data_IF_929400859422
#
_entry.id   IF_929400859422
#
_cell.length_a   1.000
_cell.length_b   1.000
_cell.length_c   1.000
_cell.angle_alpha   90.00
_cell.angle_beta   90.00
_cell.angle_gamma   90.00
#
_symmetry.space_group_name_H-M   'P 1'
#
loop_
_entity.id
_entity.type
_entity.pdbx_description
1 polymer ?
#
# COMPACT_ATOMS: atom_id res chain seq x y z
N UNK A 1 -6.46 -7.06 -19.25
CA UNK A 1 -5.73 -6.33 -17.87
C UNK A 1 -6.80 -6.37 -16.67
N UNK A 2 -6.48 -6.60 -16.08
CA UNK A 2 -6.54 -6.47 -14.44
C UNK A 2 -6.95 -5.21 -13.97
N UNK A 3 -8.14 -3.75 -14.07
CA UNK A 3 -8.41 -2.92 -13.76
C UNK A 3 -8.23 -2.54 -12.36
N UNK A 4 -7.78 -1.58 -12.21
CA UNK A 4 -6.91 -0.91 -11.03
C UNK A 4 -8.20 -0.32 -9.95
N UNK A 5 -8.60 -0.75 -9.29
CA UNK A 5 -9.44 -0.07 -8.54
C UNK A 5 -9.07 0.28 -7.21
N UNK A 6 -8.92 1.79 -6.95
CA UNK A 6 -8.14 2.37 -6.13
C UNK A 6 -8.88 2.10 -4.90
N UNK A 7 -8.13 2.52 -3.63
CA UNK A 7 -8.89 2.03 -2.12
C UNK A 7 -9.63 2.95 -2.03
N UNK A 8 -10.94 2.75 -1.60
CA UNK A 8 -12.24 3.20 -1.09
C UNK A 8 -11.92 5.08 -0.04
N UNK A 9 -10.79 5.17 0.53
CA UNK A 9 -10.24 5.97 1.39
C UNK A 9 -9.25 6.81 0.73
N UNK A 10 -9.91 8.36 1.15
CA UNK A 10 -8.98 9.04 -0.27
C UNK A 10 -7.48 9.28 0.64
N UNK A 11 -7.12 9.74 1.80
CA UNK A 11 -6.15 9.31 2.30
C UNK A 11 -5.25 8.32 1.64
N UNK A 12 -5.64 7.10 1.76
CA UNK A 12 -5.19 6.24 1.21
C UNK A 12 -4.52 5.91 -0.22
N UNK A 13 -5.73 6.40 -1.06
CA UNK A 13 -4.75 6.91 -2.72
C UNK A 13 -3.71 7.69 -2.87
N UNK A 14 -4.19 9.10 -1.74
CA UNK A 14 -3.00 10.25 -1.81
C UNK A 14 -1.80 9.50 -1.53
N UNK A 15 -1.70 8.54 -0.14
CA UNK A 15 -0.22 7.88 0.35
C UNK A 15 -0.06 7.27 -0.88
N UNK A 16 -0.86 6.37 -1.38
CA UNK A 16 -0.60 5.25 -2.81
C UNK A 16 0.45 6.30 -4.04
N UNK A 17 -0.39 7.12 -4.41
CA UNK A 17 0.31 7.87 -5.24
C UNK A 17 1.25 8.98 -4.71
N UNK A 18 1.42 9.03 -3.85
CA UNK A 18 2.71 10.21 -3.47
C UNK A 18 3.92 8.72 -3.43
N UNK A 19 4.03 7.94 -2.72
CA UNK A 19 5.02 6.81 -2.73
C UNK A 19 4.91 6.09 -4.21
N UNK A 20 3.95 5.82 -4.98
CA UNK A 20 4.07 5.29 -6.56
C UNK A 20 5.24 6.61 -7.46
N UNK A 21 4.71 8.17 -6.83
CA UNK A 21 5.40 9.10 -7.45
C UNK A 21 7.08 9.64 -7.40
N UNK A 22 7.02 9.50 -6.22
CA UNK A 22 8.26 9.25 -5.30
C UNK A 22 9.50 8.26 -5.64
N UNK A 23 8.68 7.20 -6.22
CA UNK A 23 9.63 5.58 -6.09
C UNK A 23 9.54 5.37 -4.68
N UNK A 24 9.02 5.21 -3.78
CA UNK A 24 9.20 5.06 -2.64
C UNK A 24 10.33 6.16 -1.59
N UNK A 25 10.37 7.30 -2.09
CA UNK A 25 11.05 8.22 -0.82
C UNK A 25 10.21 8.98 0.19
N UNK A 26 8.74 9.04 -0.04
CA UNK A 26 7.92 9.76 0.17
C UNK A 26 6.61 8.87 0.38
N UNK A 27 5.51 9.61 1.66
CA UNK A 27 4.81 8.83 1.84
C UNK A 27 5.01 7.42 2.22
N UNK A 28 5.96 7.36 3.01
CA UNK A 28 6.18 5.40 3.63
C UNK A 28 6.43 5.47 4.78
N UNK A 29 5.69 6.95 5.75
CA UNK A 29 4.99 6.42 6.82
C UNK A 29 4.11 6.87 7.04
N UNK A 30 3.04 5.89 7.98
CA UNK A 30 1.72 6.51 8.55
C UNK A 30 0.98 7.67 9.29
N UNK A 31 0.60 8.46 8.20
CA UNK A 31 0.37 9.88 8.60
C UNK A 31 1.61 10.28 9.63
N UNK A 32 1.28 10.88 10.86
CA UNK A 32 2.00 11.56 11.37
C UNK A 32 2.76 10.63 12.86
N UNK A 33 1.77 9.10 12.92
CA UNK A 33 2.88 8.38 13.60
C UNK A 33 4.15 8.08 13.17
N UNK A 34 4.95 8.55 12.07
CA UNK A 34 5.71 8.31 11.51
C UNK A 34 6.79 6.22 11.28
N UNK A 35 5.79 5.44 11.71
CA UNK A 35 5.52 3.92 11.23
C UNK A 35 6.13 3.86 9.97
N UNK A 36 6.76 3.02 9.77
CA UNK A 36 7.18 2.74 8.26
C UNK A 36 5.94 2.04 7.46
N UNK A 37 5.66 2.32 6.91
CA UNK A 37 4.60 1.91 5.76
C UNK A 37 4.89 0.88 3.97
N UNK A 38 4.50 -0.01 3.57
CA UNK A 38 4.80 -0.73 2.40
C UNK A 38 3.17 -0.72 1.86
N UNK A 39 4.07 -1.03 0.18
CA UNK A 39 2.15 -0.91 -0.66
C UNK A 39 2.33 -2.13 -1.17
N UNK A 40 1.10 -3.03 -0.63
CA UNK A 40 0.67 -4.22 -1.02
C UNK A 40 0.11 -4.00 -2.61
N UNK A 41 0.25 -4.59 -3.36
CA UNK A 41 -0.66 -5.11 -4.53
C UNK A 41 -1.24 -6.21 -3.98
N UNK A 42 -2.35 -6.54 -4.73
CA UNK A 42 -2.73 -8.20 -4.79
C UNK A 42 -4.01 -7.67 -6.15
N UNK A 43 -4.30 -8.96 -6.35
CA UNK A 43 -5.85 -9.06 -7.24
C UNK A 43 -6.76 -9.48 -6.08
N UNK A 44 -7.81 -9.15 -6.39
CA UNK A 44 -9.27 -8.80 -5.70
C UNK A 44 -9.69 -10.47 -5.71
N UNK A 45 -10.09 -11.53 -4.83
CA UNK A 45 -10.39 -12.53 -5.11
C UNK A 45 -11.81 -12.76 -5.71
N UNK A 46 -12.81 -11.88 -5.74
CA UNK A 46 -14.25 -11.91 -6.37
C UNK A 46 -13.91 -10.77 -7.24
N UNK A 47 -13.36 -9.61 -7.76
CA UNK A 47 -13.40 -8.99 -8.66
C UNK A 47 -12.60 -9.14 -9.85
N UNK A 48 -11.49 -9.78 -9.81
CA UNK A 48 -10.15 -10.29 -10.33
C UNK A 48 -9.20 -8.32 -11.24
N UNK A 49 -9.96 -7.21 -9.63
CA UNK A 49 -9.03 -6.27 -9.58
C UNK A 49 -8.09 -6.04 -8.86
N UNK A 50 -6.77 -5.32 -9.95
CA UNK A 50 -5.73 -5.08 -8.67
C UNK A 50 -5.64 -3.76 -7.92
N UNK A 51 -6.02 -4.12 -6.74
CA UNK A 51 -5.76 -3.43 -5.34
C UNK A 51 -4.61 -3.21 -4.46
N UNK A 52 -4.45 -2.07 -4.84
CA UNK A 52 -2.92 -1.42 -3.69
C UNK A 52 -3.75 -0.44 -2.21
N UNK A 53 -2.49 -1.41 -1.46
CA UNK A 53 -2.92 -1.09 0.16
C UNK A 53 -2.05 -1.05 1.02
N UNK A 54 -1.46 0.83 1.66
CA UNK A 54 -0.44 0.73 2.40
C UNK A 54 -0.87 0.03 3.52
N UNK A 55 0.19 -0.84 4.27
CA UNK A 55 0.33 -1.65 5.42
C UNK A 55 1.66 -1.10 6.45
N UNK A 56 1.31 -1.32 7.02
CA UNK A 56 2.53 -1.21 8.02
C UNK A 56 3.77 -2.58 7.83
N UNK A 57 4.98 -1.65 8.50
CA UNK A 57 5.86 -2.45 7.43
C UNK A 57 6.28 -3.48 8.37
N UNK A 58 6.04 -4.39 9.08
CA UNK A 58 6.99 -5.81 9.55
C UNK A 58 8.01 -6.19 9.12
N UNK A 59 9.34 -5.86 8.98
CA UNK A 59 10.10 -7.04 8.16
C UNK A 59 10.90 -7.92 9.23
N UNK A 60 10.80 -9.30 8.79
CA UNK A 60 11.46 -10.17 9.92
C UNK A 60 12.19 -11.37 8.86
N UNK A 61 13.87 -11.20 9.17
CA UNK A 61 14.57 -11.50 8.06
C UNK A 61 14.37 -10.80 6.44
N UNK A 62 14.00 -12.02 5.55
CA UNK A 62 14.12 -11.41 4.29
C UNK A 62 12.42 -11.38 4.19
N UNK A 63 11.60 -11.70 4.94
CA UNK A 63 10.06 -12.13 4.61
C UNK A 63 9.39 -10.40 5.60
N UNK A 64 8.53 -10.56 4.95
CA UNK A 64 7.28 -9.46 5.23
C UNK A 64 6.21 -10.32 6.08
N UNK A 65 5.56 -10.03 7.42
CA UNK A 65 4.35 -9.95 7.83
C UNK A 65 3.13 -9.03 7.68
N UNK A 66 2.06 -9.62 7.29
CA UNK A 66 0.74 -8.80 6.46
C UNK A 66 -0.03 -8.92 8.31
N UNK A 67 -1.01 -7.71 8.48
CA UNK A 67 -1.23 -8.02 9.60
C UNK A 67 -2.98 -7.43 9.25
N UNK A 68 -3.82 -7.85 7.85
CA UNK A 68 -5.07 -8.02 7.55
C UNK A 68 -6.39 -8.14 8.24
#
# INVERSE_FOLDING_TARGET
MAEYIPPALDWVRDQVELYEASGGTEGTTLRDTGLPCIIVTHVGNKSGALRKIPVMRVKVENSYVLIG
#
